data_IF_082322079153
#
_entry.id   IF_082322079153
#
_cell.length_a   1.000
_cell.length_b   1.000
_cell.length_c   1.000
_cell.angle_alpha   90.00
_cell.angle_beta   90.00
_cell.angle_gamma   90.00
#
_symmetry.space_group_name_H-M   'P 1'
#
loop_
_entity.id
_entity.type
_entity.pdbx_description
1 polymer ?
#
# COMPACT_ATOMS: atom_id res chain seq x y z
N UNK A 1 -12.60 -25.47 5.70
CA UNK A 1 -11.23 -24.39 5.24
C UNK A 1 -11.31 -23.48 6.55
N UNK A 2 -9.89 -22.99 7.42
CA UNK A 2 -9.31 -22.87 8.32
C UNK A 2 -9.80 -20.91 7.73
N UNK A 3 -9.56 -20.45 8.70
CA UNK A 3 -10.09 -18.91 9.06
C UNK A 3 -8.95 -17.65 8.20
N UNK A 4 -7.81 -18.37 8.33
CA UNK A 4 -6.74 -18.02 7.08
C UNK A 4 -7.10 -18.53 5.81
N UNK A 5 -7.41 -19.74 5.44
CA UNK A 5 -7.52 -19.88 4.47
C UNK A 5 -8.99 -19.23 3.37
N UNK A 6 -9.88 -19.21 4.16
CA UNK A 6 -10.72 -18.57 4.04
C UNK A 6 -10.54 -16.76 3.41
N UNK A 7 -9.77 -15.63 4.56
CA UNK A 7 -9.67 -14.81 4.07
C UNK A 7 -8.33 -14.57 3.34
N UNK A 8 -7.31 -15.93 2.83
CA UNK A 8 -6.21 -15.55 1.57
C UNK A 8 -7.61 -15.31 0.31
N UNK A 9 -8.65 -16.55 0.46
CA UNK A 9 -9.72 -16.42 -0.62
C UNK A 9 -10.57 -15.60 -1.03
N UNK A 10 -10.79 -14.74 -0.11
CA UNK A 10 -11.32 -13.71 -0.22
C UNK A 10 -11.08 -12.15 -0.57
N UNK A 11 -9.28 -12.12 0.23
CA UNK A 11 -8.52 -11.43 -0.88
C UNK A 11 -8.32 -11.47 -1.96
N UNK A 12 -7.80 -12.58 -2.58
CA UNK A 12 -7.68 -13.22 -4.27
C UNK A 12 -8.92 -12.64 -4.83
N UNK A 13 -10.50 -12.77 -4.47
CA UNK A 13 -11.17 -12.04 -4.76
C UNK A 13 -11.29 -10.91 -5.41
N UNK A 14 -10.93 -9.97 -4.56
CA UNK A 14 -10.95 -8.67 -3.94
C UNK A 14 -9.96 -7.93 -5.13
N UNK A 15 -8.47 -8.83 -4.90
CA UNK A 15 -7.78 -8.57 -5.77
C UNK A 15 -8.35 -8.90 -7.33
N UNK A 16 -8.88 -9.86 -7.89
CA UNK A 16 -8.87 -10.09 -8.83
C UNK A 16 -10.39 -8.87 -9.49
N UNK A 17 -11.25 -8.42 -8.71
CA UNK A 17 -12.02 -7.26 -8.94
C UNK A 17 -12.00 -6.19 -9.38
N UNK A 18 -10.68 -5.39 -8.29
CA UNK A 18 -10.02 -3.80 -8.53
C UNK A 18 -8.62 -4.13 -9.62
N UNK A 19 -8.21 -5.79 -9.95
CA UNK A 19 -7.34 -5.53 -11.35
C UNK A 19 -8.31 -5.24 -12.51
N UNK A 20 -9.55 -6.01 -12.79
CA UNK A 20 -10.64 -5.64 -13.50
C UNK A 20 -11.33 -4.35 -13.47
N UNK A 21 -11.48 -3.81 -12.12
CA UNK A 21 -11.96 -1.91 -12.58
C UNK A 21 -10.79 -1.39 -12.71
N UNK A 22 -9.41 -1.69 -12.73
CA UNK A 22 -7.97 -0.71 -13.20
C UNK A 22 -8.07 -0.86 -14.65
N UNK A 23 -8.26 -2.16 -15.35
CA UNK A 23 -8.55 -2.22 -16.62
C UNK A 23 -9.80 -1.76 -17.55
N UNK A 24 -10.86 -1.39 -16.98
CA UNK A 24 -11.53 -0.49 -17.26
C UNK A 24 -11.43 1.36 -17.17
N UNK A 25 -10.75 1.55 -16.23
CA UNK A 25 -10.27 2.64 -15.96
C UNK A 25 -9.32 3.01 -17.02
N UNK A 26 -7.99 2.45 -17.37
CA UNK A 26 -7.49 2.55 -17.89
C UNK A 26 -7.89 2.42 -19.86
N UNK A 27 -9.12 1.29 -20.05
CA UNK A 27 -9.76 1.44 -21.52
C UNK A 27 -10.52 2.81 -21.53
N UNK A 28 -11.09 3.52 -20.46
CA UNK A 28 -12.23 4.14 -20.47
C UNK A 28 -10.83 6.06 -20.35
N UNK A 29 -9.84 6.00 -19.75
CA UNK A 29 -8.71 6.85 -20.00
C UNK A 29 -8.09 6.79 -21.71
N UNK A 30 -8.09 5.73 -22.43
CA UNK A 30 -7.53 6.04 -23.68
C UNK A 30 -8.74 6.34 -24.54
N UNK A 31 -10.14 6.28 -24.38
CA UNK A 31 -11.24 7.10 -24.84
C UNK A 31 -11.94 8.54 -24.49
N UNK A 32 -10.96 8.86 -23.11
CA UNK A 32 -11.65 9.94 -22.39
C UNK A 32 -11.66 11.42 -23.56
N UNK A 33 -12.82 11.85 -23.23
CA UNK A 33 -13.22 12.90 -23.65
C UNK A 33 -13.05 14.08 -22.20
N UNK A 34 -12.28 15.35 -22.08
CA UNK A 34 -12.29 15.95 -21.41
C UNK A 34 -13.66 17.27 -21.04
N UNK A 35 -14.42 17.07 -22.51
CA UNK A 35 -15.37 18.25 -22.19
C UNK A 35 -16.64 17.08 -22.00
N UNK A 36 -16.69 15.97 -21.93
CA UNK A 36 -17.57 15.23 -21.88
C UNK A 36 -17.76 14.76 -20.32
N UNK A 37 -19.32 15.41 -19.66
CA UNK A 37 -19.37 15.13 -18.34
C UNK A 37 -19.61 13.90 -18.03
N UNK A 38 -20.19 13.06 -18.77
CA UNK A 38 -20.68 12.01 -18.53
C UNK A 38 -19.20 10.80 -18.24
N UNK A 39 -18.21 11.06 -19.01
CA UNK A 39 -16.94 10.81 -19.15
C UNK A 39 -16.06 10.35 -17.60
N UNK A 40 -16.34 11.79 -17.69
CA UNK A 40 -15.82 12.39 -16.16
C UNK A 40 -16.41 11.66 -14.90
N UNK A 41 -18.05 11.70 -14.79
CA UNK A 41 -18.63 11.07 -13.62
C UNK A 41 -18.47 9.51 -13.59
N UNK A 42 -18.38 8.78 -15.18
CA UNK A 42 -18.10 7.46 -15.29
C UNK A 42 -16.63 7.18 -14.84
N UNK A 43 -15.69 7.93 -14.67
CA UNK A 43 -14.46 8.07 -14.07
C UNK A 43 -13.93 7.71 -12.81
N UNK A 44 -15.02 9.27 -12.66
CA UNK A 44 -14.75 9.00 -10.66
C UNK A 44 -15.51 7.90 -10.54
N UNK A 45 -16.87 7.45 -11.03
CA UNK A 45 -17.27 5.94 -10.27
C UNK A 45 -16.59 5.24 -9.96
N UNK A 46 -16.03 4.83 -10.95
CA UNK A 46 -14.58 4.05 -11.10
C UNK A 46 -13.73 4.13 -10.02
N UNK A 47 -13.29 5.08 -10.00
CA UNK A 47 -12.44 5.35 -8.62
C UNK A 47 -12.37 5.43 -7.55
N UNK A 48 -14.11 5.73 -7.25
CA UNK A 48 -14.07 5.33 -6.15
C UNK A 48 -14.89 4.12 -5.41
N UNK A 49 -15.49 2.98 -6.62
CA UNK A 49 -15.05 1.98 -6.46
C UNK A 49 -14.08 1.65 -6.37
N UNK A 50 -12.70 1.49 -6.87
CA UNK A 50 -11.28 1.05 -6.97
C UNK A 50 -10.79 1.43 -5.37
N UNK A 51 -11.20 2.82 -4.83
CA UNK A 51 -10.96 3.29 -3.24
C UNK A 51 -11.22 2.05 -2.55
N UNK A 52 -12.32 1.89 -2.40
CA UNK A 52 -13.39 1.05 -2.04
C UNK A 52 -12.78 -0.97 -1.72
N UNK A 53 -12.23 -0.99 -3.08
CA UNK A 53 -11.54 -1.79 -3.34
C UNK A 53 -10.17 -2.36 -2.61
N UNK A 54 -9.41 -1.30 -2.56
CA UNK A 54 -8.10 -1.06 -1.13
C UNK A 54 -8.26 -1.20 -0.30
N UNK A 55 -9.35 -0.47 0.75
CA UNK A 55 -9.64 -0.30 1.53
C UNK A 55 -10.01 -1.82 2.42
N UNK A 56 -10.74 -2.46 1.50
CA UNK A 56 -11.27 -4.01 1.61
C UNK A 56 -10.02 -4.88 1.80
N UNK A 57 -8.94 -4.75 0.45
CA UNK A 57 -7.60 -5.33 0.62
C UNK A 57 -7.04 -4.91 2.07
N UNK A 58 -7.03 -3.83 2.31
CA UNK A 58 -5.80 -3.42 3.88
C UNK A 58 -6.48 -4.12 4.54
N UNK A 59 -8.07 -4.10 4.95
CA UNK A 59 -8.41 -4.75 6.13
C UNK A 59 -8.41 -6.09 6.25
N UNK A 60 -8.16 -6.89 4.66
CA UNK A 60 -7.70 -8.19 4.76
C UNK A 60 -6.52 -8.59 5.02
N UNK A 61 -5.80 -7.56 4.82
CA UNK A 61 -4.02 -7.76 4.77
C UNK A 61 -3.81 -7.81 6.09
N UNK A 62 -4.15 -6.89 7.09
CA UNK A 62 -4.13 -6.41 8.23
C UNK A 62 -5.09 -7.77 9.51
N UNK A 63 -6.27 -8.40 9.25
CA UNK A 63 -6.74 -9.47 9.54
C UNK A 63 -5.50 -10.75 9.72
N UNK A 64 -4.64 -11.02 8.21
CA UNK A 64 -4.56 -12.26 7.78
C UNK A 64 -3.25 -12.16 8.41
N UNK A 65 -2.59 -10.64 8.56
CA UNK A 65 -0.82 -10.69 9.31
C UNK A 65 -1.82 -10.39 10.75
N UNK A 66 -2.39 -10.67 11.48
CA UNK A 66 -3.16 -10.90 12.89
C UNK A 66 -2.90 -12.65 13.30
N UNK A 67 -3.77 -13.07 12.33
CA UNK A 67 -3.36 -14.54 12.45
C UNK A 67 -1.93 -15.05 12.25
N UNK A 68 -1.74 -14.79 11.42
CA UNK A 68 -0.08 -15.30 10.95
C UNK A 68 0.69 -15.27 12.39
N UNK A 69 0.92 -13.81 12.81
CA UNK A 69 1.21 -13.93 13.94
C UNK A 69 1.10 -14.25 15.43
N UNK A 70 0.05 -14.91 15.34
CA UNK A 70 -0.54 -16.19 16.45
C UNK A 70 -0.02 -17.20 16.07
N UNK A 71 0.54 -17.62 15.20
CA UNK A 71 0.76 -18.71 14.52
C UNK A 71 2.13 -18.91 14.93
N UNK A 72 2.67 -20.30 15.53
CA UNK A 72 4.06 -20.51 15.90
C UNK A 72 4.81 -20.97 15.05
N UNK A 73 4.64 -21.01 14.00
CA UNK A 73 5.07 -21.82 12.81
C UNK A 73 6.06 -20.85 11.86
N UNK A 74 7.20 -21.49 11.91
CA UNK A 74 8.78 -20.45 11.14
C UNK A 74 8.08 -20.79 9.82
N UNK A 75 7.51 -22.01 8.85
CA UNK A 75 7.35 -21.34 7.58
C UNK A 75 6.24 -20.69 6.87
N UNK A 76 5.28 -19.97 8.30
CA UNK A 76 4.27 -19.19 8.12
C UNK A 76 4.73 -17.71 7.81
N UNK A 77 6.01 -17.23 9.05
CA UNK A 77 6.77 -15.77 8.71
C UNK A 77 7.04 -15.65 7.12
N UNK A 78 7.82 -16.21 6.48
CA UNK A 78 8.44 -16.31 5.58
C UNK A 78 7.25 -16.09 4.55
N UNK A 79 6.09 -17.44 4.56
CA UNK A 79 5.01 -17.41 3.93
C UNK A 79 4.08 -15.87 3.75
N UNK A 80 3.98 -15.06 4.87
CA UNK A 80 3.89 -13.86 5.37
C UNK A 80 4.30 -12.66 4.55
N UNK A 81 5.96 -12.74 4.16
CA UNK A 81 6.42 -11.87 4.13
C UNK A 81 6.11 -11.52 2.38
N UNK A 82 5.83 -12.62 1.41
CA UNK A 82 5.72 -12.52 0.61
C UNK A 82 4.23 -12.28 -0.31
N UNK A 83 3.51 -12.75 0.98
CA UNK A 83 1.87 -12.14 0.89
C UNK A 83 1.94 -11.02 0.93
N UNK A 84 2.94 -10.31 2.05
CA UNK A 84 2.87 -8.66 2.01
C UNK A 84 3.20 -7.71 0.78
N UNK A 85 4.60 -8.87 0.50
CA UNK A 85 4.94 -7.70 -1.02
C UNK A 85 4.30 -7.82 -2.31
N UNK A 86 3.56 -9.06 -2.51
CA UNK A 86 2.83 -8.75 -3.32
C UNK A 86 1.48 -8.29 -3.35
N UNK A 87 0.86 -7.80 -2.08
CA UNK A 87 -0.04 -7.05 -1.75
C UNK A 87 0.32 -5.31 -2.29
N UNK A 88 1.54 -5.40 -1.55
CA UNK A 88 2.11 -3.98 -1.85
C UNK A 88 1.84 -3.28 -2.95
N UNK A 89 2.28 -3.87 -4.09
CA UNK A 89 2.94 -4.12 -5.51
C UNK A 89 1.19 -3.74 -6.24
N UNK A 90 0.46 -4.65 -5.61
CA UNK A 90 -1.03 -4.08 -6.28
C UNK A 90 -1.39 -2.86 -6.15
N UNK A 91 -1.54 -2.74 -4.68
CA UNK A 91 -2.04 -1.12 -3.68
C UNK A 91 -1.41 -0.47 -4.44
N UNK A 92 -0.12 -0.27 -4.72
CA UNK A 92 0.44 1.08 -5.36
C UNK A 92 0.48 1.34 -6.80
N UNK A 93 -0.28 0.19 -7.70
CA UNK A 93 -0.23 0.36 -8.76
C UNK A 93 -1.96 1.12 -8.75
N UNK A 94 -2.51 0.60 -7.57
CA UNK A 94 -4.67 1.13 -7.97
C UNK A 94 -4.06 2.24 -7.53
N UNK A 95 -3.27 3.06 -6.78
CA UNK A 95 -3.17 4.24 -6.01
C UNK A 95 -2.62 5.13 -7.00
N UNK A 96 -1.83 4.69 -8.19
CA UNK A 96 -1.07 5.41 -9.20
C UNK A 96 -2.36 5.65 -9.79
N UNK A 97 -3.34 4.59 -10.76
CA UNK A 97 -4.28 4.54 -11.47
C UNK A 97 -5.48 5.46 -10.71
N UNK A 98 -5.81 5.93 -9.32
CA UNK A 98 -6.60 6.91 -8.46
C UNK A 98 -5.91 8.38 -8.62
N UNK A 99 -4.73 8.40 -8.66
CA UNK A 99 -3.77 9.71 -8.88
C UNK A 99 -4.11 10.36 -10.40
N UNK A 100 -3.37 9.20 -11.46
CA UNK A 100 -3.82 9.41 -12.80
C UNK A 100 -5.84 10.01 -13.07
N UNK A 101 -6.24 9.63 -12.62
CA UNK A 101 -7.85 10.12 -12.62
C UNK A 101 -7.73 11.31 -12.19
N UNK A 102 -7.18 11.37 -10.93
CA UNK A 102 -7.51 12.72 -10.27
C UNK A 102 -7.02 14.16 -10.80
N UNK A 103 -5.74 13.68 -11.49
CA UNK A 103 -5.14 14.80 -12.29
C UNK A 103 -6.08 15.03 -13.67
N UNK A 104 -6.58 13.77 -14.46
CA UNK A 104 -7.66 13.99 -15.69
C UNK A 104 -8.77 14.16 -15.08
N UNK A 105 -9.55 14.69 -14.16
CA UNK A 105 -10.74 14.98 -13.66
C UNK A 105 -10.61 16.35 -12.92
N UNK A 106 -9.46 16.79 -12.99
CA UNK A 106 -8.90 18.19 -12.32
C UNK A 106 -9.48 18.16 -10.83
N UNK A 107 -10.20 17.34 -10.15
CA UNK A 107 -10.11 17.30 -8.93
C UNK A 107 -8.71 17.55 -8.38
N UNK A 108 -8.54 18.82 -7.55
CA UNK A 108 -7.80 19.22 -6.33
C UNK A 108 -8.14 18.13 -5.41
N UNK A 109 -6.59 17.85 -5.13
CA UNK A 109 -6.97 16.60 -4.04
C UNK A 109 -7.55 17.39 -2.49
N UNK A 110 -8.56 17.46 -2.57
CA UNK A 110 -9.35 17.77 -1.05
C UNK A 110 -9.51 16.30 -0.68
N UNK A 111 -7.86 15.91 0.49
CA UNK A 111 -8.06 15.50 1.58
C UNK A 111 -9.24 16.02 2.48
N UNK A 112 -10.10 15.20 3.23
CA UNK A 112 -10.88 15.90 4.12
C UNK A 112 -10.65 16.19 5.15
N UNK A 113 -9.96 17.57 5.43
CA UNK A 113 -10.28 18.23 6.48
C UNK A 113 -11.75 18.96 6.66
N UNK A 114 -12.66 18.83 7.21
CA UNK A 114 -13.73 20.00 7.17
C UNK A 114 -13.63 20.74 7.79
N UNK A 115 -13.58 22.53 7.36
CA UNK A 115 -14.32 23.47 8.44
C UNK A 115 -14.22 24.61 7.47
N UNK A 116 -15.17 25.28 7.43
CA UNK A 116 -15.83 26.75 6.92
C UNK A 116 -14.59 27.30 6.19
N UNK A 117 -15.47 27.96 5.09
CA UNK A 117 -15.72 29.88 4.85
C UNK A 117 -14.41 30.06 3.98
N UNK A 118 -15.04 31.35 3.09
CA UNK A 118 -14.94 32.12 2.09
C UNK A 118 -13.53 32.66 1.78
N UNK A 119 -13.39 32.70 0.01
CA UNK A 119 -12.74 34.18 -0.57
C UNK A 119 -12.01 33.74 -1.18
N UNK A 120 -11.96 33.58 -2.47
CA UNK A 120 -11.71 33.64 -3.82
C UNK A 120 -9.99 34.62 -3.80
N UNK A 121 -8.94 33.92 -4.55
CA UNK A 121 -8.20 34.51 -5.39
C UNK A 121 -7.26 33.92 -6.41
N UNK A 122 -7.23 33.69 -7.97
CA UNK A 122 -6.35 33.23 -8.99
C UNK A 122 -4.85 33.23 -8.69
N UNK A 123 -4.60 32.51 -8.66
CA UNK A 123 -2.42 32.38 -9.26
C UNK A 123 -2.80 31.53 -10.00
N UNK A 124 -2.30 31.65 -11.59
CA UNK A 124 -0.89 31.38 -12.30
C UNK A 124 -0.07 30.84 -12.05
N UNK A 125 0.45 29.55 -11.55
CA UNK A 125 1.65 29.42 -11.33
C UNK A 125 2.05 28.03 -12.24
N UNK A 126 2.92 28.24 -13.07
CA UNK A 126 3.18 26.96 -14.30
C UNK A 126 4.23 26.31 -13.19
N UNK A 127 3.86 25.35 -12.79
CA UNK A 127 4.54 24.12 -12.56
C UNK A 127 5.23 23.03 -13.50
N UNK A 128 6.42 23.07 -13.92
CA UNK A 128 7.29 22.50 -14.66
C UNK A 128 7.24 20.85 -13.71
N UNK A 129 6.44 19.85 -14.70
CA UNK A 129 6.46 18.49 -14.42
C UNK A 129 7.89 18.11 -14.42
N UNK A 130 8.37 18.49 -13.16
CA UNK A 130 9.71 17.50 -13.31
C UNK A 130 8.90 16.06 -13.14
N UNK A 131 8.98 15.40 -14.74
CA UNK A 131 9.03 13.92 -14.50
C UNK A 131 9.88 13.22 -13.53
N UNK A 132 9.43 12.87 -12.23
CA UNK A 132 9.92 11.86 -11.69
C UNK A 132 10.29 10.65 -12.08
N UNK A 133 11.25 10.41 -12.61
CA UNK A 133 11.44 9.35 -13.32
C UNK A 133 11.59 8.15 -12.19
N UNK A 134 10.71 7.34 -11.52
CA UNK A 134 10.88 6.65 -11.10
C UNK A 134 11.47 4.82 -11.70
N UNK A 135 13.08 5.37 -11.95
CA UNK A 135 13.64 4.02 -12.61
C UNK A 135 12.97 2.73 -11.88
N UNK A 136 12.68 1.92 -12.96
CA UNK A 136 12.24 0.83 -11.50
C UNK A 136 13.57 0.06 -10.89
N UNK A 137 13.58 0.07 -9.86
CA UNK A 137 14.64 0.21 -8.88
C UNK A 137 14.60 -1.72 -9.23
N UNK A 138 15.39 -1.93 -9.37
CA UNK A 138 15.32 -4.16 -9.43
C UNK A 138 14.55 -4.00 -7.65
N UNK A 139 14.43 -4.77 -8.00
CA UNK A 139 13.40 -5.60 -6.06
C UNK A 139 14.61 -5.68 -5.14
N UNK A 140 14.58 -4.95 -4.64
CA UNK A 140 15.76 -4.83 -3.40
C UNK A 140 15.18 -6.04 -1.93
N UNK A 141 15.88 -7.39 -2.31
CA UNK A 141 15.70 -8.51 -1.41
C UNK A 141 16.29 -7.73 -0.38
N UNK A 142 15.72 -7.28 0.87
CA UNK A 142 16.01 -6.81 1.60
C UNK A 142 16.70 -8.03 2.44
N UNK A 143 18.15 -8.46 2.77
CA UNK A 143 18.59 -9.90 3.36
C UNK A 143 18.00 -10.09 4.46
N UNK A 144 18.19 -11.09 4.75
CA UNK A 144 17.65 -11.49 6.27
C UNK A 144 18.78 -11.11 7.17
N UNK A 145 18.67 -10.20 8.45
CA UNK A 145 19.39 -10.14 9.39
C UNK A 145 19.35 -10.91 10.34
N UNK A 146 20.22 -12.11 10.85
CA UNK A 146 20.66 -12.39 12.23
C UNK A 146 20.87 -12.47 13.30
N UNK A 147 22.42 -12.02 13.05
CA UNK A 147 23.25 -12.00 14.15
C UNK A 147 24.63 -11.20 14.45
N UNK A 148 24.81 -10.94 13.38
CA UNK A 148 25.99 -10.22 13.18
C UNK A 148 25.60 -8.49 13.19
N UNK A 149 25.65 -7.95 14.53
CA UNK A 149 25.32 -6.42 14.71
C UNK A 149 26.01 -5.21 13.64
N UNK A 150 27.29 -5.70 12.91
CA UNK A 150 28.03 -4.90 11.86
C UNK A 150 26.92 -4.98 10.42
N UNK A 151 26.39 -5.83 10.41
CA UNK A 151 25.35 -5.60 9.57
C UNK A 151 23.72 -5.08 9.83
N UNK A 152 23.85 -4.62 10.88
CA UNK A 152 22.73 -4.18 11.36
C UNK A 152 22.17 -2.79 10.66
N UNK A 153 23.47 -2.07 10.78
CA UNK A 153 23.24 -0.28 9.85
C UNK A 153 22.60 -0.57 8.54
N UNK A 154 23.60 -1.27 7.99
CA UNK A 154 23.06 -1.80 6.57
C UNK A 154 21.98 -2.22 5.98
N UNK A 155 21.76 -3.14 6.93
CA UNK A 155 20.24 -3.95 7.24
C UNK A 155 19.00 -2.95 7.31
N UNK A 156 18.96 -1.88 8.15
CA UNK A 156 18.18 -0.97 8.70
C UNK A 156 18.22 0.34 7.61
N UNK A 157 19.44 0.65 6.69
CA UNK A 157 19.31 1.50 5.64
C UNK A 157 18.38 0.87 4.73
N UNK A 158 18.15 -0.44 5.06
CA UNK A 158 17.86 -1.27 3.11
C UNK A 158 16.56 -0.63 3.74
N UNK A 159 16.26 -1.33 5.28
CA UNK A 159 14.30 -1.75 5.53
C UNK A 159 14.19 -0.62 5.51
N UNK A 160 14.62 0.91 5.85
CA UNK A 160 14.22 2.48 6.13
C UNK A 160 13.68 3.21 4.51
N UNK A 161 14.55 2.63 3.91
CA UNK A 161 14.33 3.13 2.40
C UNK A 161 13.49 2.32 1.58
N UNK A 162 13.50 0.99 1.76
CA UNK A 162 11.84 0.01 1.10
C UNK A 162 11.06 0.14 1.52
N UNK A 163 10.94 0.26 3.32
CA UNK A 163 9.41 -0.13 3.66
C UNK A 163 9.25 1.14 4.93
N UNK A 164 10.10 1.49 5.45
CA UNK A 164 9.63 2.55 7.04
C UNK A 164 9.13 3.62 6.07
N UNK A 165 9.93 4.39 5.15
CA UNK A 165 9.55 5.13 4.32
C UNK A 165 8.38 5.39 3.44
N UNK A 166 7.71 4.23 3.14
CA UNK A 166 6.58 3.79 3.03
C UNK A 166 5.18 4.43 3.32
N UNK A 167 4.96 5.76 3.19
CA UNK A 167 3.25 5.85 3.45
C UNK A 167 2.46 5.53 2.75
N UNK A 168 2.52 4.22 2.02
CA UNK A 168 1.33 3.56 1.82
C UNK A 168 1.16 2.31 2.58
N UNK A 169 1.98 2.01 3.92
CA UNK A 169 2.28 1.14 4.62
C UNK A 169 1.73 1.11 5.60
N UNK A 170 0.55 0.54 6.37
CA UNK A 170 0.50 0.67 7.89
C UNK A 170 1.49 0.44 8.71
N UNK A 171 1.44 0.80 10.05
CA UNK A 171 3.05 0.48 11.00
C UNK A 171 2.99 -1.28 11.20
N UNK A 172 1.68 -1.90 11.18
CA UNK A 172 1.57 -3.35 11.63
C UNK A 172 2.15 -4.11 10.76
N UNK A 173 1.66 -3.40 9.50
CA UNK A 173 2.71 -4.61 8.17
C UNK A 173 3.81 -4.19 8.14
N UNK A 174 4.78 -2.81 7.80
CA UNK A 174 6.30 -2.82 8.25
C UNK A 174 6.96 -3.33 9.18
N UNK A 175 5.88 -3.47 10.58
CA UNK A 175 6.83 -4.52 11.78
C UNK A 175 6.59 -5.62 11.42
N UNK A 176 5.68 -6.57 10.53
CA UNK A 176 5.23 -7.85 10.18
C UNK A 176 6.31 -8.22 9.41
N UNK A 177 6.80 -7.15 8.57
CA UNK A 177 7.75 -6.99 7.36
C UNK A 177 9.07 -7.34 8.11
N UNK A 178 9.29 -6.35 8.99
CA UNK A 178 10.62 -6.40 9.65
C UNK A 178 10.70 -7.51 10.40
N UNK A 179 9.86 -8.54 11.45
CA UNK A 179 10.05 -9.21 12.31
C UNK A 179 10.20 -10.81 11.22
N UNK A 180 9.47 -10.75 10.16
CA UNK A 180 9.90 -11.58 9.06
C UNK A 180 11.15 -11.93 8.52
N UNK A 181 11.97 -10.61 8.35
CA UNK A 181 13.58 -10.54 8.19
C UNK A 181 14.49 -10.97 8.82
N UNK A 182 13.92 -10.90 10.30
CA UNK A 182 14.88 -11.31 11.46
C UNK A 182 15.05 -12.75 11.37
N UNK A 183 15.81 -13.13 11.50
CA UNK A 183 16.48 -14.72 12.09
C UNK A 183 17.29 -14.25 13.41
N UNK A 184 17.02 -15.81 14.03
CA UNK A 184 17.13 -15.72 15.52
C UNK A 184 18.54 -15.74 15.96
N UNK A 185 18.86 -14.92 16.92
CA UNK A 185 18.51 -14.76 18.11
C UNK A 185 17.08 -13.13 18.43
N UNK A 186 17.45 -12.30 17.24
CA UNK A 186 17.04 -11.46 16.95
C UNK A 186 15.50 -11.01 16.61
N UNK A 187 15.15 -12.06 16.24
CA UNK A 187 13.68 -12.71 15.96
C UNK A 187 13.08 -12.55 17.47
N UNK A 188 13.49 -13.45 18.00
CA UNK A 188 13.33 -13.69 19.53
C UNK A 188 12.92 -12.46 20.47
N UNK A 189 14.35 -11.65 20.46
CA UNK A 189 14.29 -9.90 20.82
C UNK A 189 12.92 -9.29 20.53
N UNK A 190 12.51 -9.21 19.36
CA UNK A 190 11.33 -8.19 19.13
C UNK A 190 9.87 -9.42 19.29
N UNK A 191 10.22 -10.38 19.85
CA UNK A 191 8.72 -11.34 19.74
C UNK A 191 8.11 -10.77 21.12
N UNK A 192 8.34 -10.21 21.95
CA UNK A 192 7.31 -9.11 22.78
C UNK A 192 7.09 -8.05 22.86
N UNK A 193 7.27 -7.28 21.72
CA UNK A 193 6.60 -5.95 20.92
C UNK A 193 5.29 -6.51 20.38
N UNK A 194 4.01 -6.04 21.09
CA UNK A 194 2.75 -5.90 20.26
C UNK A 194 2.50 -5.10 19.38
N UNK A 195 2.34 -5.63 17.94
CA UNK A 195 1.73 -5.14 16.70
C UNK A 195 0.85 -4.23 16.78
N UNK A 196 0.94 -3.57 17.97
CA UNK A 196 -0.09 -2.42 17.97
C UNK A 196 0.87 -0.75 17.83
N UNK A 197 0.13 -0.20 17.30
CA UNK A 197 0.74 1.43 17.45
C UNK A 197 -0.37 1.81 18.67
N UNK A 198 1.07 1.36 19.99
CA UNK A 198 0.49 1.60 21.16
C UNK A 198 1.54 3.22 21.37
N UNK A 199 1.18 4.38 21.07
CA UNK A 199 1.94 5.82 21.53
C UNK A 199 1.77 5.55 23.18
N UNK A 200 2.73 4.68 23.84
CA UNK A 200 2.87 5.21 25.30
C UNK A 200 4.06 6.31 25.75
N UNK A 201 2.96 7.29 26.10
CA UNK A 201 2.83 8.70 27.30
C UNK A 201 4.46 9.80 26.62
#
# INVERSE_FOLDING_TARGET
MDELTKKKRIRAGHRGSATKIVSKIKEKLTNYNSECETDKNALKQLRDTLKDKIEALKNLDAMIIELLSDSKDEDAEEELAKEIEESDDIIADMQKVIRDISDVTNEAIVQSATVTDDTTLNSSLSSETKKIIRAKLPKLEVKKFGDKLQEWQEFWDSFDSAVNQNEGLADVNKFAYLRSLLIEPARSAISGFALTSAHQL
#
